data_IF_942877682209
#
_entry.id   IF_942877682209
#
_cell.length_a   1.000
_cell.length_b   1.000
_cell.length_c   1.000
_cell.angle_alpha   90.00
_cell.angle_beta   90.00
_cell.angle_gamma   90.00
#
_symmetry.space_group_name_H-M   'P 1'
#
loop_
_entity.id
_entity.type
_entity.pdbx_description
1 polymer ?
#
# COMPACT_ATOMS: atom_id res chain seq x y z
N UNK A 1 24.16 -24.80 -14.53
CA UNK A 1 23.12 -23.97 -14.47
C UNK A 1 24.39 -22.78 -13.15
N UNK A 2 24.18 -21.83 -13.48
CA UNK A 2 24.64 -20.77 -12.52
C UNK A 2 23.85 -20.69 -11.63
N UNK A 3 24.27 -20.88 -9.68
CA UNK A 3 23.83 -20.58 -8.92
C UNK A 3 23.44 -18.80 -8.83
N UNK A 4 22.26 -18.83 -9.49
CA UNK A 4 21.40 -17.25 -9.09
C UNK A 4 21.59 -16.73 -7.83
N UNK A 5 22.51 -15.86 -7.52
CA UNK A 5 23.17 -15.50 -5.59
C UNK A 5 21.54 -14.60 -5.44
N UNK A 6 21.07 -15.35 -4.27
CA UNK A 6 19.93 -14.70 -3.65
C UNK A 6 20.94 -13.45 -2.89
N UNK A 7 19.52 -12.53 -2.86
CA UNK A 7 20.16 -11.00 -2.50
C UNK A 7 18.49 -10.90 -1.92
N UNK A 8 18.82 -10.74 -0.75
CA UNK A 8 17.42 -10.38 0.65
C UNK A 8 17.38 -8.67 0.12
N UNK A 9 16.14 -8.64 -0.17
CA UNK A 9 15.16 -7.19 -0.13
C UNK A 9 14.95 -6.52 0.93
N UNK A 10 15.05 -5.29 1.62
CA UNK A 10 14.87 -4.80 2.17
C UNK A 10 13.15 -4.61 2.40
N UNK A 11 12.80 -4.96 4.05
CA UNK A 11 11.45 -5.15 3.97
C UNK A 11 11.52 -5.49 5.82
N UNK A 12 10.14 -4.88 6.60
CA UNK A 12 9.69 -5.30 7.85
C UNK A 12 9.10 -6.42 7.89
N UNK A 13 8.36 -6.98 6.94
CA UNK A 13 7.40 -8.41 7.11
C UNK A 13 8.22 -9.48 5.83
N UNK A 14 8.98 -10.55 6.32
CA UNK A 14 8.34 -11.75 5.55
C UNK A 14 9.44 -11.76 4.74
N UNK A 15 10.26 -11.29 4.73
CA UNK A 15 12.25 -11.78 4.06
C UNK A 15 12.09 -11.94 2.75
N UNK A 16 11.54 -11.09 1.75
CA UNK A 16 11.62 -11.20 0.63
C UNK A 16 13.10 -11.13 -0.18
N UNK A 17 13.49 -12.18 -0.81
CA UNK A 17 14.51 -12.75 -1.57
C UNK A 17 14.36 -12.40 -3.31
N UNK A 18 15.24 -11.49 -4.21
CA UNK A 18 15.50 -11.12 -5.27
C UNK A 18 16.72 -12.17 -5.81
N UNK A 19 15.99 -13.00 -6.77
CA UNK A 19 16.89 -14.14 -7.64
C UNK A 19 16.95 -13.59 -9.19
N UNK A 20 17.85 -13.17 -9.63
CA UNK A 20 17.56 -12.62 -11.13
C UNK A 20 16.71 -11.48 -11.38
N UNK A 21 15.61 -11.83 -12.49
CA UNK A 21 14.42 -10.90 -12.66
C UNK A 21 12.90 -11.35 -11.88
N UNK A 22 12.71 -12.27 -10.69
CA UNK A 22 12.35 -13.00 -9.80
C UNK A 22 12.30 -12.18 -8.13
N UNK A 23 11.16 -12.10 -7.56
CA UNK A 23 11.11 -12.33 -6.17
C UNK A 23 10.39 -13.64 -5.74
N UNK A 24 11.37 -13.99 -4.86
CA UNK A 24 11.03 -15.34 -3.80
C UNK A 24 10.54 -14.75 -2.28
N UNK A 25 9.00 -15.40 -2.29
CA UNK A 25 8.33 -14.83 -0.36
C UNK A 25 7.78 -15.58 -0.07
N UNK A 26 7.65 -15.74 1.24
CA UNK A 26 7.17 -17.57 2.38
C UNK A 26 5.48 -16.63 2.16
N UNK A 27 5.27 -17.99 1.32
CA UNK A 27 3.62 -18.05 1.24
C UNK A 27 2.72 -17.82 2.70
N UNK A 28 1.43 -17.34 2.46
CA UNK A 28 0.29 -17.05 3.41
C UNK A 28 -0.73 -17.86 2.99
N UNK A 29 -1.99 -18.30 4.15
CA UNK A 29 -3.53 -18.79 3.79
C UNK A 29 -3.76 -17.55 2.46
N UNK A 30 -3.45 -16.17 2.38
CA UNK A 30 -3.83 -15.54 1.79
C UNK A 30 -3.10 -15.50 0.10
N UNK A 31 -2.45 -16.45 0.20
CA UNK A 31 -1.24 -16.60 -1.48
C UNK A 31 -2.30 -16.88 -2.69
N UNK A 32 -3.25 -17.46 -2.22
CA UNK A 32 -4.03 -18.09 -3.84
C UNK A 32 -4.84 -17.07 -3.52
N UNK A 33 -5.66 -16.22 -2.98
CA UNK A 33 -6.38 -15.40 -3.43
C UNK A 33 -5.67 -13.96 -4.08
N UNK A 34 -4.47 -13.61 -3.38
CA UNK A 34 -3.54 -12.90 -4.27
C UNK A 34 -3.18 -13.25 -5.27
N UNK A 35 -2.54 -14.47 -5.68
CA UNK A 35 -2.37 -14.90 -7.19
C UNK A 35 -3.19 -14.71 -8.30
N UNK A 36 -4.52 -14.64 -7.77
CA UNK A 36 -5.73 -14.83 -8.41
C UNK A 36 -6.12 -13.77 -9.09
N UNK A 37 -5.88 -12.75 -7.77
CA UNK A 37 -5.80 -11.21 -8.43
C UNK A 37 -5.03 -10.74 -9.12
N UNK A 38 -3.78 -10.77 -9.17
CA UNK A 38 -2.17 -10.55 -9.90
C UNK A 38 -2.66 -11.10 -11.46
N UNK A 39 -3.24 -12.65 -11.58
CA UNK A 39 -3.37 -12.93 -12.88
C UNK A 39 -4.37 -12.32 -13.39
N UNK A 40 -5.47 -11.88 -12.92
CA UNK A 40 -6.61 -11.20 -13.16
C UNK A 40 -5.97 -10.01 -13.65
N UNK A 41 -5.41 -9.27 -12.86
CA UNK A 41 -4.71 -7.85 -13.41
C UNK A 41 -3.67 -7.94 -14.50
N UNK A 42 -2.91 -9.22 -14.40
CA UNK A 42 -1.47 -8.85 -15.16
C UNK A 42 -1.91 -8.42 -16.64
N UNK A 43 -2.90 -8.65 -17.31
CA UNK A 43 -3.79 -8.37 -18.94
C UNK A 43 -4.57 -6.75 -18.67
N UNK A 44 -4.59 -6.23 -17.75
CA UNK A 44 -5.43 -4.86 -17.67
C UNK A 44 -4.79 -4.00 -17.17
N UNK A 45 -3.63 -4.14 -15.97
CA UNK A 45 -3.16 -2.58 -15.40
C UNK A 45 -1.77 -3.21 -15.77
N UNK A 46 -1.09 -2.39 -16.29
CA UNK A 46 0.96 -2.13 -15.89
C UNK A 46 0.98 -2.37 -14.88
N UNK A 47 2.68 -2.37 -14.55
CA UNK A 47 3.50 -2.35 -13.35
C UNK A 47 2.72 -3.92 -12.12
N UNK A 48 2.30 -4.39 -12.45
CA UNK A 48 1.66 -5.55 -11.45
C UNK A 48 2.52 -6.73 -11.46
N UNK A 49 3.39 -7.67 -10.37
CA UNK A 49 4.06 -8.54 -10.37
C UNK A 49 3.28 -9.75 -11.06
N UNK A 50 4.12 -10.33 -12.16
CA UNK A 50 3.57 -11.84 -13.14
C UNK A 50 3.69 -13.00 -11.87
N UNK A 51 2.47 -13.54 -11.49
CA UNK A 51 2.88 -14.74 -10.68
C UNK A 51 3.61 -15.90 -11.82
N UNK A 52 4.64 -16.60 -11.26
CA UNK A 52 5.60 -17.57 -12.02
C UNK A 52 5.54 -18.73 -11.56
N UNK A 53 4.85 -19.13 -10.31
CA UNK A 53 4.39 -20.24 -9.05
C UNK A 53 5.09 -20.66 -7.84
N UNK A 54 5.57 -21.22 -7.45
CA UNK A 54 6.38 -21.33 -6.35
C UNK A 54 7.51 -22.25 -6.49
N UNK A 55 8.73 -22.07 -6.11
CA UNK A 55 9.77 -23.06 -5.98
C UNK A 55 9.85 -24.00 -5.37
N UNK A 56 11.21 -24.93 -5.11
CA UNK A 56 11.37 -25.91 -4.32
C UNK A 56 11.35 -25.77 -3.08
N UNK A 57 11.18 -25.01 -2.07
CA UNK A 57 11.16 -24.49 -0.96
C UNK A 57 9.91 -24.46 -0.57
N UNK A 58 8.96 -24.13 -1.34
CA UNK A 58 7.07 -23.80 -1.37
C UNK A 58 7.27 -21.69 -1.55
N UNK A 59 8.26 -20.92 -1.42
CA UNK A 59 7.76 -19.94 -1.38
C UNK A 59 7.42 -19.83 -2.91
N UNK A 60 6.35 -18.23 -3.12
CA UNK A 60 5.94 -17.87 -4.06
C UNK A 60 7.03 -16.72 -5.12
N UNK A 61 6.97 -17.20 -6.27
CA UNK A 61 7.87 -16.71 -7.24
C UNK A 61 6.84 -15.63 -7.76
N UNK A 62 7.13 -14.59 -7.64
CA UNK A 62 7.20 -13.30 -8.40
C UNK A 62 8.04 -12.73 -9.70
N UNK A 63 7.12 -12.19 -10.54
CA UNK A 63 8.38 -11.42 -11.49
C UNK A 63 8.97 -9.97 -10.73
N UNK A 64 9.93 -9.47 -11.03
CA UNK A 64 10.68 -8.49 -10.20
C UNK A 64 10.30 -7.49 -11.08
N UNK A 65 9.79 -6.24 -10.08
CA UNK A 65 9.71 -5.05 -10.62
C UNK A 65 10.37 -4.39 -10.62
N UNK A 66 11.06 -3.39 -11.70
CA UNK A 66 12.37 -2.58 -11.90
C UNK A 66 12.02 -1.00 -11.49
N UNK A 67 12.56 -0.36 -10.95
CA UNK A 67 12.44 1.18 -10.80
C UNK A 67 12.99 1.37 -9.20
N UNK A 68 12.99 2.80 -9.29
CA UNK A 68 13.61 3.05 -8.22
C UNK A 68 12.64 3.56 -6.99
N UNK A 69 12.66 2.93 -5.99
CA UNK A 69 12.01 3.06 -4.71
C UNK A 69 12.02 4.24 -3.75
N UNK A 70 11.26 5.10 -3.62
CA UNK A 70 11.55 6.67 -2.79
C UNK A 70 11.36 6.38 -1.03
N UNK A 71 12.79 6.52 -0.62
CA UNK A 71 13.07 6.69 0.65
C UNK A 71 12.07 7.70 1.70
N UNK A 72 10.66 7.29 2.15
CA UNK A 72 10.03 8.67 2.42
C UNK A 72 10.73 9.34 3.77
N UNK A 73 11.79 8.61 4.52
CA UNK A 73 12.31 9.20 5.97
C UNK A 73 13.56 10.61 5.26
N UNK A 74 13.66 10.36 4.11
CA UNK A 74 14.86 11.42 3.25
C UNK A 74 13.84 12.46 2.29
N UNK A 75 13.20 11.67 1.80
CA UNK A 75 12.56 12.85 0.35
C UNK A 75 10.97 12.84 0.82
N UNK A 76 10.31 13.62 0.20
CA UNK A 76 8.81 13.81 -0.18
C UNK A 76 8.75 13.34 -2.06
N UNK A 77 7.66 12.67 -2.15
CA UNK A 77 7.39 12.61 -3.57
C UNK A 77 6.71 13.86 -4.38
N UNK A 78 7.93 13.90 -6.04
CA UNK A 78 7.14 14.92 -6.58
C UNK A 78 5.22 15.27 -6.35
N UNK A 79 5.02 16.50 -7.13
CA UNK A 79 3.64 16.39 -7.08
C UNK A 79 3.51 15.55 -8.40
N UNK A 80 4.10 15.51 -9.77
CA UNK A 80 4.37 14.53 -10.67
C UNK A 80 4.04 13.16 -10.45
N UNK A 81 4.76 12.96 -9.26
CA UNK A 81 4.91 11.11 -9.00
C UNK A 81 3.46 10.95 -8.14
N UNK A 82 3.14 12.00 -6.81
CA UNK A 82 1.34 11.68 -6.34
C UNK A 82 0.38 11.49 -7.42
N UNK A 83 0.80 12.35 -8.43
CA UNK A 83 -0.43 12.24 -9.70
C UNK A 83 -0.62 10.74 -10.26
N UNK A 84 0.95 10.59 -10.93
CA UNK A 84 1.66 9.26 -11.41
C UNK A 84 0.71 7.99 -10.31
N UNK A 85 0.88 7.77 -8.99
CA UNK A 85 0.55 6.76 -8.29
C UNK A 85 -1.35 6.92 -8.38
N UNK A 86 -1.61 8.30 -8.35
CA UNK A 86 -2.98 8.50 -7.72
C UNK A 86 -3.86 8.06 -9.45
N UNK A 87 -3.36 8.29 -10.17
CA UNK A 87 -3.79 7.79 -11.45
C UNK A 87 -3.81 6.15 -11.65
N UNK A 88 -2.44 5.29 -11.20
CA UNK A 88 -2.42 4.03 -11.44
C UNK A 88 -3.55 3.50 -10.53
N UNK A 89 -3.14 4.19 -9.46
CA UNK A 89 -4.59 3.15 -8.04
C UNK A 89 -5.89 3.49 -9.43
N UNK A 90 -6.18 4.85 -9.52
CA UNK A 90 -7.80 4.57 -9.97
C UNK A 90 -7.87 3.77 -11.35
N UNK A 91 -6.85 4.03 -12.05
CA UNK A 91 -6.80 2.89 -13.33
C UNK A 91 -6.63 1.02 -13.01
N UNK A 92 -6.47 1.27 -11.26
CA UNK A 92 -6.34 -0.39 -11.00
C UNK A 92 -7.39 -0.72 -10.60
N UNK A 93 -8.42 1.10 -10.00
CA UNK A 93 -10.14 0.67 -8.72
C UNK A 93 -10.65 0.11 -10.19
N UNK A 94 -10.60 0.68 -11.40
CA UNK A 94 -11.58 0.48 -12.26
C UNK A 94 -11.33 -0.90 -13.06
N UNK A 95 -10.07 -1.44 -12.96
CA UNK A 95 -10.11 -2.68 -13.82
C UNK A 95 -10.10 -4.05 -12.89
N UNK A 96 -10.27 -3.80 -11.49
CA UNK A 96 -10.84 -4.73 -10.13
C UNK A 96 -11.95 -4.78 -9.88
N UNK A 97 -12.98 -3.50 -10.58
CA UNK A 97 -14.64 -3.97 -10.67
C UNK A 97 -15.52 -5.06 -10.50
N UNK A 98 -15.08 -5.86 -11.87
CA UNK A 98 -15.09 -7.12 -12.08
C UNK A 98 -14.81 -8.40 -11.06
N UNK A 99 -13.61 -8.67 -11.31
CA UNK A 99 -13.19 -9.58 -9.57
C UNK A 99 -13.49 -9.49 -8.35
N UNK A 100 -13.99 -10.55 -7.91
CA UNK A 100 -14.48 -11.43 -6.86
C UNK A 100 -13.74 -12.57 -6.52
N UNK A 101 -13.35 -12.72 -5.52
CA UNK A 101 -12.64 -13.73 -4.78
C UNK A 101 -13.07 -14.26 -3.52
N UNK A 102 -13.48 -15.52 -2.35
CA UNK A 102 -14.03 -15.54 -1.27
C UNK A 102 -12.66 -15.08 -0.32
N UNK A 103 -11.42 -15.31 -0.77
CA UNK A 103 -10.55 -14.85 0.48
C UNK A 103 -9.95 -17.16 0.60
N UNK A 104 -9.43 -16.63 1.70
CA UNK A 104 -8.70 -15.68 2.49
C UNK A 104 -8.18 -14.70 2.27
N UNK A 105 -8.26 -13.66 2.35
CA UNK A 105 -7.45 -12.24 2.82
C UNK A 105 -7.26 -12.45 4.22
N UNK A 106 -5.60 -11.43 3.44
CA UNK A 106 -4.64 -10.87 5.03
C UNK A 106 -4.99 -10.19 6.20
N UNK A 107 -5.79 -9.28 5.14
CA UNK A 107 -5.90 -7.74 5.50
C UNK A 107 -7.71 -7.99 6.14
N UNK A 108 -7.94 -6.98 6.93
CA UNK A 108 -9.06 -6.81 7.62
C UNK A 108 -10.31 -6.33 6.88
N UNK A 109 -11.39 -7.17 6.88
CA UNK A 109 -12.45 -6.73 5.95
C UNK A 109 -12.85 -5.57 6.74
N UNK A 110 -13.56 -4.32 5.67
CA UNK A 110 -13.81 -3.18 5.70
C UNK A 110 -15.34 -2.98 6.10
N UNK A 111 -16.01 -2.58 6.66
CA UNK A 111 -18.20 -2.22 6.47
C UNK A 111 -18.43 -2.07 5.12
N UNK A 112 -19.25 -2.81 4.29
CA UNK A 112 -19.87 -2.62 2.85
C UNK A 112 -18.97 -2.19 2.20
N UNK A 113 -17.66 -3.33 1.61
CA UNK A 113 -16.61 -3.44 0.90
C UNK A 113 -17.18 -2.99 -0.74
N UNK A 114 -16.90 -2.24 -1.84
CA UNK A 114 -16.69 -2.18 -3.14
C UNK A 114 -15.94 -2.56 -4.29
N UNK A 115 -14.76 -3.38 -3.71
CA UNK A 115 -13.47 -3.36 -4.95
C UNK A 115 -12.62 -4.02 -3.64
N UNK A 116 -12.28 -4.93 -4.33
CA UNK A 116 -10.76 -5.60 -3.59
C UNK A 116 -9.27 -4.14 -4.33
N UNK A 117 -8.99 -3.95 -2.77
CA UNK A 117 -8.03 -3.09 -2.79
C UNK A 117 -6.88 -3.72 -2.74
N UNK A 118 -5.36 -3.00 -2.72
CA UNK A 118 -4.13 -3.10 -2.56
C UNK A 118 -3.94 -2.83 -1.00
N UNK A 119 -4.54 -2.06 -0.41
CA UNK A 119 -4.66 -1.47 0.77
C UNK A 119 -3.02 -1.11 1.61
N UNK A 120 -2.22 -1.01 0.76
CA UNK A 120 -0.70 -0.71 0.92
C UNK A 120 -0.41 0.13 0.08
N UNK A 121 -0.94 1.08 -0.75
CA UNK A 121 -0.23 1.38 -1.51
C UNK A 121 0.55 2.86 -0.73
N UNK A 122 1.74 2.51 -0.68
CA UNK A 122 2.42 3.63 -0.69
C UNK A 122 3.46 4.48 -1.23
N UNK A 123 4.44 4.88 -1.29
CA UNK A 123 5.92 5.10 -1.81
C UNK A 123 6.82 4.34 -1.86
N UNK A 124 7.33 3.46 -0.27
CA UNK A 124 7.92 2.26 -0.45
C UNK A 124 7.81 0.89 -1.16
N UNK A 125 6.36 0.95 -1.50
CA UNK A 125 6.07 -0.15 -2.68
C UNK A 125 5.68 0.11 -3.70
N UNK A 126 6.05 1.43 -4.10
CA UNK A 126 6.17 1.46 -5.27
C UNK A 126 7.33 1.67 -6.28
N UNK A 127 7.79 1.24 -7.58
CA UNK A 127 8.72 1.69 -8.13
C UNK A 127 8.57 2.50 -9.43
N UNK A 128 9.23 3.80 -9.31
CA UNK A 128 9.30 4.90 -10.20
C UNK A 128 10.52 4.77 -12.05
N UNK A 129 10.30 5.14 -12.81
CA UNK A 129 10.90 6.04 -13.69
C UNK A 129 10.69 7.15 -13.85
N UNK A 130 11.84 8.41 -13.59
CA UNK A 130 11.68 9.59 -13.31
C UNK A 130 10.64 9.70 -12.26
N UNK A 131 8.99 10.69 -12.45
CA UNK A 131 7.92 10.44 -11.85
C UNK A 131 7.02 9.64 -12.31
N UNK A 132 7.12 8.71 -13.26
CA UNK A 132 5.93 7.46 -13.55
C UNK A 132 5.80 6.52 -12.88
N UNK A 133 5.24 6.08 -12.55
CA UNK A 133 5.27 4.71 -11.71
C UNK A 133 5.41 3.43 -12.65
N UNK A 134 6.03 2.52 -12.71
CA UNK A 134 6.82 1.57 -13.12
C UNK A 134 5.83 0.20 -12.93
N UNK A 135 5.67 0.23 -11.53
CA UNK A 135 5.57 -0.88 -10.26
C UNK A 135 4.75 -0.54 -9.42
N UNK A 136 3.72 -1.50 -9.02
CA UNK A 136 2.97 -1.91 -7.66
C UNK A 136 3.24 -2.90 -6.65
N UNK A 137 3.94 -3.54 -5.74
CA UNK A 137 4.53 -4.62 -5.05
C UNK A 137 3.92 -4.80 -3.97
N UNK A 138 3.79 -5.74 -3.37
CA UNK A 138 3.49 -6.01 -1.74
C UNK A 138 1.76 -6.23 -1.76
N UNK A 139 1.50 -6.92 -2.36
CA UNK A 139 -0.12 -7.19 -2.47
C UNK A 139 -0.64 -8.01 -1.41
N UNK A 140 0.20 -8.22 -0.01
CA UNK A 140 -0.15 -9.53 0.89
C UNK A 140 -1.20 -8.78 1.52
N UNK A 141 -1.56 -7.07 1.76
CA UNK A 141 -2.48 -6.79 2.43
C UNK A 141 -4.17 -6.46 1.06
N UNK A 142 -3.61 -7.26 0.30
CA UNK A 142 -4.66 -6.83 -0.70
C UNK A 142 -6.17 -7.99 -0.31
N UNK A 143 -7.28 -6.94 -0.56
CA UNK A 143 -8.34 -7.34 0.15
C UNK A 143 -10.09 -6.63 -0.31
N UNK A 144 -11.16 -7.04 0.56
CA UNK A 144 -11.73 -5.93 0.66
C UNK A 144 -11.91 -4.84 1.44
N UNK A 145 -12.23 -3.96 0.31
CA UNK A 145 -12.32 -2.32 0.84
C UNK A 145 -13.15 -1.38 0.39
N UNK A 146 -12.83 -0.18 0.10
CA UNK A 146 -13.43 1.30 -0.60
C UNK A 146 -12.28 1.87 -0.86
N UNK A 147 -12.76 2.73 -1.90
CA UNK A 147 -11.98 3.49 -2.79
C UNK A 147 -11.40 4.64 -1.69
N UNK A 148 -12.15 5.28 -0.88
CA UNK A 148 -11.58 6.40 0.21
C UNK A 148 -10.89 5.78 1.44
N UNK A 149 -11.14 4.61 1.58
CA UNK A 149 -10.20 3.35 2.66
C UNK A 149 -8.78 3.55 2.15
N UNK A 150 -8.47 3.26 0.44
CA UNK A 150 -6.99 3.15 0.20
C UNK A 150 -6.63 4.41 -0.48
N UNK A 151 -7.36 5.42 -0.29
CA UNK A 151 -7.14 6.97 -0.79
C UNK A 151 -6.87 7.52 0.87
N UNK A 152 -7.33 7.21 1.66
CA UNK A 152 -6.64 7.54 2.96
C UNK A 152 -5.53 7.56 3.20
N UNK A 153 -4.68 6.01 2.84
CA UNK A 153 -3.96 5.17 3.34
C UNK A 153 -2.74 6.00 2.23
N UNK A 154 -3.06 6.31 1.24
CA UNK A 154 -2.27 6.88 -0.38
C UNK A 154 -2.02 8.19 0.57
N UNK A 155 -2.71 9.03 1.43
CA UNK A 155 -2.77 10.27 1.57
C UNK A 155 -1.93 10.43 2.97
N UNK A 156 -2.00 8.89 3.61
CA UNK A 156 -1.13 9.53 5.06
C UNK A 156 0.26 8.75 4.69
N UNK A 157 0.40 8.07 3.74
CA UNK A 157 2.15 7.89 2.83
C UNK A 157 2.49 9.02 1.66
N UNK A 158 1.43 9.37 1.14
CA UNK A 158 2.10 9.70 -0.11
C UNK A 158 1.99 11.60 0.44
N UNK A 159 1.29 12.05 1.20
CA UNK A 159 1.18 13.49 1.63
C UNK A 159 2.09 13.51 2.88
N UNK A 160 2.88 13.05 3.33
CA UNK A 160 2.97 12.02 4.50
C UNK A 160 2.47 12.58 5.80
N UNK A 161 1.29 12.78 6.46
CA UNK A 161 0.88 13.08 6.87
C UNK A 161 0.77 12.43 8.74
N UNK A 162 1.95 11.49 8.52
CA UNK A 162 2.56 11.06 9.81
C UNK A 162 3.39 11.85 10.36
N UNK A 163 4.48 12.95 9.48
CA UNK A 163 4.99 14.06 10.34
C UNK A 163 4.20 14.95 9.85
N UNK A 164 4.67 16.45 10.46
CA UNK A 164 4.33 17.78 10.41
C UNK A 164 5.13 18.16 9.40
N UNK A 165 4.50 18.35 8.03
CA UNK A 165 4.60 19.05 6.42
C UNK A 165 4.09 20.61 6.65
N UNK A 166 3.66 20.95 7.77
CA UNK A 166 3.09 22.24 7.86
C UNK A 166 1.04 22.11 6.68
N UNK A 167 0.33 22.91 7.36
CA UNK A 167 -1.15 22.77 6.84
C UNK A 167 -1.35 22.98 5.36
N UNK A 168 -0.34 24.27 4.95
CA UNK A 168 -0.38 24.74 3.36
C UNK A 168 -0.31 23.19 2.21
N UNK A 169 1.02 22.63 2.37
CA UNK A 169 1.55 21.88 1.94
C UNK A 169 0.05 20.67 1.90
N UNK A 170 0.19 19.92 3.03
CA UNK A 170 -0.47 19.05 3.40
C UNK A 170 -2.22 19.34 2.16
N UNK A 171 -2.46 20.27 2.47
CA UNK A 171 -3.94 20.74 1.77
C UNK A 171 -3.54 20.89 0.14
N UNK A 172 -2.57 21.14 0.12
CA UNK A 172 -2.37 21.17 -1.49
C UNK A 172 -2.36 20.18 -1.98
N UNK A 173 -1.40 18.87 -1.39
CA UNK A 173 -1.06 17.89 -1.60
C UNK A 173 -2.27 16.75 -1.78
N UNK A 174 -3.10 16.80 -0.77
CA UNK A 174 -4.56 16.32 -0.61
C UNK A 174 -5.25 16.75 -1.50
N UNK A 175 -5.13 18.35 -2.19
CA UNK A 175 -5.84 18.45 -3.78
C UNK A 175 -5.78 18.09 -4.99
N UNK A 176 -4.19 17.75 -4.66
CA UNK A 176 -3.53 17.13 -6.13
C UNK A 176 -4.40 15.41 -6.20
N UNK A 177 -4.06 14.95 -5.30
CA UNK A 177 -4.71 13.43 -5.02
C UNK A 177 -6.14 13.46 -5.13
N UNK A 178 -7.24 14.35 -4.23
CA UNK A 178 -8.64 14.44 -5.04
C UNK A 178 -8.66 14.66 -6.47
N UNK A 179 -8.13 15.84 -7.17
CA UNK A 179 -8.25 15.85 -8.41
C UNK A 179 -8.35 15.07 -9.54
N UNK A 180 -6.99 14.36 -8.95
CA UNK A 180 -6.49 13.34 -9.98
C UNK A 180 -7.39 11.92 -9.88
N UNK A 181 -7.58 11.24 -8.84
CA UNK A 181 -8.81 10.51 -8.75
C UNK A 181 -10.04 10.75 -9.18
N UNK A 182 -10.50 11.51 -8.71
CA UNK A 182 -12.03 11.94 -8.95
C UNK A 182 -13.20 11.22 -7.81
N UNK A 183 -14.26 12.08 -7.83
CA UNK A 183 -15.46 11.32 -6.85
C UNK A 183 -15.23 11.52 -5.33
N UNK A 184 -14.25 12.40 -4.97
CA UNK A 184 -14.10 12.71 -3.77
C UNK A 184 -13.02 14.00 -3.41
N UNK A 185 -13.68 14.83 -2.43
CA UNK A 185 -12.90 15.98 -2.37
C UNK A 185 -11.67 15.83 -1.70
N UNK A 186 -11.05 16.91 -1.29
CA UNK A 186 -10.07 16.82 -0.68
C UNK A 186 -10.39 16.87 1.56
N UNK A 187 -11.53 17.26 1.56
CA UNK A 187 -11.86 16.76 2.75
C UNK A 187 -12.40 15.51 3.02
N UNK A 188 -12.91 14.92 2.46
CA UNK A 188 -13.21 13.47 2.85
C UNK A 188 -12.31 12.58 2.44
N UNK A 189 -11.14 12.70 1.84
CA UNK A 189 -10.22 11.95 1.77
C UNK A 189 -9.48 12.14 3.65
N UNK A 190 -9.20 13.41 3.88
CA UNK A 190 -8.40 14.42 5.12
C UNK A 190 -8.98 13.29 6.17
N UNK A 191 -10.40 13.31 6.23
CA UNK A 191 -11.37 12.78 6.94
C UNK A 191 -11.90 11.69 7.39
N UNK A 192 -11.43 10.78 6.49
CA UNK A 192 -11.10 9.42 6.43
C UNK A 192 -9.53 8.92 6.86
N UNK A 193 -8.37 9.45 6.79
CA UNK A 193 -7.34 9.07 7.43
C UNK A 193 -7.27 8.66 9.16
N UNK A 194 -7.85 9.32 9.20
CA UNK A 194 -7.63 9.19 11.38
C UNK A 194 -8.53 7.61 11.08
N UNK A 195 -9.59 7.34 10.54
CA UNK A 195 -10.47 5.59 10.96
C UNK A 195 -9.63 4.72 10.32
N UNK A 196 -9.14 5.18 8.99
CA UNK A 196 -8.03 3.93 8.24
C UNK A 196 -6.53 3.64 9.01
N UNK A 197 -5.84 4.81 9.46
CA UNK A 197 -4.92 4.19 10.18
C UNK A 197 -5.60 3.85 11.57
N UNK A 198 -6.62 4.26 12.49
CA UNK A 198 -7.32 3.47 13.61
C UNK A 198 -7.36 2.28 13.50
N UNK A 199 -8.21 1.45 12.33
CA UNK A 199 -8.46 0.12 11.62
C UNK A 199 -6.76 -0.25 11.78
N UNK A 200 -5.79 0.16 11.42
CA UNK A 200 -4.30 -0.02 11.27
C UNK A 200 -3.71 -1.00 12.40
N UNK A 201 -4.47 0.26 13.47
CA UNK A 201 -3.63 0.02 15.02
C UNK A 201 -4.17 -1.05 15.60
N UNK A 202 -5.56 -1.32 15.09
CA UNK A 202 -6.03 -2.43 16.12
C UNK A 202 -5.89 -3.39 15.58
N UNK A 203 -5.62 -3.79 14.16
CA UNK A 203 -5.55 -4.66 13.37
C UNK A 203 -4.92 -5.12 13.90
N UNK A 204 -3.08 -4.33 13.72
CA UNK A 204 -1.97 -5.89 13.80
C UNK A 204 -1.71 -6.11 14.84
N UNK A 205 -2.19 -5.81 16.16
CA UNK A 205 -2.33 -6.56 17.43
C UNK A 205 -3.32 -7.67 17.33
N UNK A 206 -4.00 -7.63 16.90
CA UNK A 206 -5.20 -9.26 16.82
C UNK A 206 -4.91 -10.05 15.94
N UNK A 207 -3.79 -9.56 14.53
CA UNK A 207 -3.51 -10.61 14.07
C UNK A 207 -2.21 -11.27 14.37
N UNK A 208 -1.34 -10.14 15.23
CA UNK A 208 -0.34 -11.16 15.77
C UNK A 208 -0.82 -12.18 17.09
N UNK A 209 -1.42 -11.96 17.44
CA UNK A 209 -2.06 -12.36 18.84
C UNK A 209 -3.18 -13.73 18.18
N UNK A 210 -3.31 -13.79 16.41
CA UNK A 210 -3.61 -14.62 15.69
C UNK A 210 -2.91 -15.56 14.96
N UNK A 211 -1.75 -15.27 15.64
CA UNK A 211 -0.51 -15.92 14.61
C UNK A 211 0.18 -15.28 13.45
N UNK A 212 -0.25 -14.49 13.05
CA UNK A 212 0.76 -13.53 12.13
C UNK A 212 1.43 -13.16 12.12
N UNK A 213 2.82 -13.83 11.55
CA UNK A 213 4.50 -13.56 11.76
C UNK A 213 4.71 -12.11 11.69
N UNK A 214 4.37 -12.24 10.35
CA UNK A 214 4.63 -10.76 10.42
C UNK A 214 4.26 -9.32 10.69
N UNK A 215 2.84 -9.57 11.57
CA UNK A 215 2.21 -8.62 12.43
C UNK A 215 3.04 -8.34 13.44
N UNK A 216 3.26 -9.80 13.89
CA UNK A 216 4.27 -10.23 15.20
C UNK A 216 5.54 -9.23 15.54
N UNK A 217 6.20 -9.44 14.56
CA UNK A 217 7.38 -8.91 14.03
C UNK A 217 7.37 -7.58 14.03
N UNK A 218 6.17 -6.63 13.22
CA UNK A 218 6.28 -5.42 13.57
C UNK A 218 6.08 -4.86 14.99
N UNK A 219 5.21 -5.63 15.91
CA UNK A 219 5.58 -5.07 16.94
C UNK A 219 6.51 -5.10 17.64
N UNK A 220 7.62 -6.04 17.44
CA UNK A 220 8.56 -6.02 17.98
C UNK A 220 9.74 -4.74 17.72
N UNK A 221 9.23 -3.94 16.26
CA UNK A 221 10.61 -2.57 15.58
C UNK A 221 8.94 -1.85 15.70
N UNK A 222 8.63 -1.84 17.10
CA UNK A 222 7.66 -0.20 17.71
C UNK A 222 6.28 0.14 16.75
N UNK A 223 5.65 -1.02 15.75
CA UNK A 223 4.26 -1.00 15.55
C UNK A 223 3.45 -1.10 16.37
N UNK A 224 2.74 -1.08 16.39
CA UNK A 224 1.39 0.21 16.10
C UNK A 224 1.41 1.77 17.01
N UNK A 225 2.53 1.54 18.32
CA UNK A 225 3.01 2.70 19.09
C UNK A 225 3.45 4.15 18.26
N UNK A 226 4.31 3.68 17.17
CA UNK A 226 5.37 4.93 16.58
C UNK A 226 3.56 5.50 15.60
N UNK A 227 2.95 4.80 14.90
CA UNK A 227 1.87 5.42 13.88
C UNK A 227 0.67 5.49 14.99
N UNK A 228 0.37 5.08 16.00
CA UNK A 228 -0.26 5.70 17.33
C UNK A 228 -0.10 7.08 17.73
N UNK A 229 0.89 7.38 17.73
CA UNK A 229 1.54 8.87 18.48
C UNK A 229 1.65 9.69 16.69
N UNK A 230 1.70 9.57 15.63
CA UNK A 230 2.05 10.07 14.67
C UNK A 230 0.18 10.47 14.43
N UNK A 231 -0.79 9.56 14.60
CA UNK A 231 -2.10 10.13 14.40
C UNK A 231 -2.56 10.71 15.65
N UNK A 232 -2.23 11.07 16.55
CA UNK A 232 -2.67 12.01 17.49
C UNK A 232 -1.76 13.15 16.68
N UNK A 233 -0.84 13.59 16.54
CA UNK A 233 -0.16 14.45 15.94
C UNK A 233 -0.92 14.66 14.76
N UNK A 234 -1.54 14.34 13.92
CA UNK A 234 -2.66 14.56 12.57
C UNK A 234 -4.03 14.78 13.20
N UNK A 235 -4.26 14.36 13.90
CA UNK A 235 -5.88 14.75 14.88
C UNK A 235 -5.59 16.25 15.05
N UNK A 236 -4.89 16.84 15.77
CA UNK A 236 -4.38 17.80 16.04
C UNK A 236 -4.25 18.94 15.23
N UNK A 237 -3.58 18.76 13.90
CA UNK A 237 -2.95 18.77 12.89
C UNK A 237 -4.36 19.34 11.79
N UNK A 238 -5.41 18.49 12.03
CA UNK A 238 -6.81 18.30 11.27
C UNK A 238 -7.24 20.09 10.58
N UNK A 239 -7.83 20.69 11.92
CA UNK A 239 -8.05 21.56 11.54
C UNK A 239 -7.02 23.03 11.00
N UNK A 240 -6.41 23.34 11.16
CA UNK A 240 -5.42 23.77 10.71
C UNK A 240 -5.34 23.65 8.82
N UNK A 241 -5.75 22.27 8.86
CA UNK A 241 -5.05 21.82 7.26
C UNK A 241 -6.68 21.94 6.51
N UNK A 242 -7.81 21.78 7.52
CA UNK A 242 -9.70 21.97 6.82
C UNK A 242 -9.85 23.55 6.76
N UNK A 243 -8.50 24.22 7.29
CA UNK A 243 -8.93 25.83 7.22
C UNK A 243 -8.10 25.96 5.60
N UNK A 244 -7.20 25.71 5.58
CA UNK A 244 -6.46 25.57 3.96
C UNK A 244 -7.34 25.05 2.89
N UNK A 245 -8.22 23.96 3.15
CA UNK A 245 -8.67 23.53 2.36
C UNK A 245 -10.14 23.87 2.15
N UNK A 246 -11.00 25.06 2.76
CA UNK A 246 -11.62 25.95 2.39
C UNK A 246 -11.43 26.91 1.87
#
# INVERSE_FOLDING_TARGET
MADEQEVYLPGNVGGAVRVGDTVRRATGAWTNAVHALLDYLSTRVAGVPKVLGYDEQGREVLSYLHGRVVDVDSELLTTEQIVSVVSWTRDFHEAVAGFSHPGPWRYFRVAEPSLIGHNDIAPYNVCFEGDEVTGVFDWDLAGPTTPVHELAFIAWNCVPMWRDIGPGLAAERLRTIAATYGGFNAQQILHAVPRRIQAMLDWIPAAAAAGDQGMAHLMTVGEPGRSAVSLAGLINRIPAIDEHLA
#
